data_IF_141707642729
#
_entry.id   IF_141707642729
#
_cell.length_a   1.000
_cell.length_b   1.000
_cell.length_c   1.000
_cell.angle_alpha   90.00
_cell.angle_beta   90.00
_cell.angle_gamma   90.00
#
_symmetry.space_group_name_H-M   'P 1'
#
loop_
_entity.id
_entity.type
_entity.pdbx_description
1 polymer ?
#
# COMPACT_ATOMS: atom_id res chain seq x y z
N UNK A 1 18.00 -0.99 10.07
CA UNK A 1 18.68 -0.78 8.31
C UNK A 1 18.09 -0.53 7.45
N UNK A 2 17.74 0.33 6.78
CA UNK A 2 17.56 1.31 5.23
C UNK A 2 17.93 0.07 4.07
N UNK A 3 17.11 -0.17 3.35
CA UNK A 3 17.26 -0.31 2.07
C UNK A 3 16.22 0.39 0.87
N UNK A 4 17.28 1.19 0.14
CA UNK A 4 16.49 1.15 -0.71
C UNK A 4 16.21 0.82 -1.84
N UNK A 5 15.16 0.46 -2.86
CA UNK A 5 14.84 -0.36 -3.83
C UNK A 5 15.38 -0.26 -5.09
N UNK A 6 15.95 -1.17 -5.84
CA UNK A 6 16.37 -0.84 -7.34
C UNK A 6 14.80 -1.11 -7.70
N UNK A 7 14.39 0.14 -8.76
CA UNK A 7 13.45 -0.16 -9.54
C UNK A 7 13.60 -1.11 -10.80
N UNK A 8 14.86 -1.43 -11.07
CA UNK A 8 14.69 -2.26 -12.37
C UNK A 8 15.39 -4.09 -11.62
N UNK A 9 15.41 -4.14 -10.44
CA UNK A 9 16.17 -5.59 -10.05
C UNK A 9 14.51 -5.60 -9.54
N UNK A 10 14.84 -7.35 -9.10
CA UNK A 10 13.25 -8.57 -8.46
C UNK A 10 13.59 -7.79 -7.25
N UNK A 11 12.57 -7.96 -6.53
CA UNK A 11 12.36 -7.46 -5.29
C UNK A 11 13.05 -8.27 -3.87
N UNK A 12 13.45 -7.66 -3.23
CA UNK A 12 13.94 -8.09 -2.20
C UNK A 12 13.25 -8.43 -0.99
N UNK A 13 12.17 -7.27 -0.54
CA UNK A 13 11.28 -7.52 0.17
C UNK A 13 9.86 -7.96 -0.52
N UNK A 14 8.91 -8.65 0.17
CA UNK A 14 7.54 -8.22 -0.21
C UNK A 14 7.10 -8.22 0.88
N UNK A 15 5.51 -7.51 0.14
CA UNK A 15 4.31 -6.47 1.32
C UNK A 15 3.21 -7.86 0.88
N UNK A 16 2.95 -8.56 0.35
CA UNK A 16 1.71 -9.75 0.39
C UNK A 16 1.69 -9.88 1.60
N UNK A 17 0.31 -9.86 1.70
CA UNK A 17 -0.16 -10.77 3.14
C UNK A 17 -0.03 -9.69 4.38
N UNK A 18 0.69 -8.35 4.15
CA UNK A 18 1.44 -7.50 5.13
C UNK A 18 -0.08 -6.22 4.97
N UNK A 19 -0.16 -5.54 6.48
CA UNK A 19 -1.23 -4.27 6.36
C UNK A 19 -0.17 -3.38 6.83
N UNK A 20 -0.82 -2.27 6.27
CA UNK A 20 -0.35 -0.51 6.29
C UNK A 20 -1.14 -0.16 7.52
N UNK A 21 -0.89 -0.28 8.66
CA UNK A 21 -1.41 0.63 9.91
C UNK A 21 -1.39 1.65 9.91
N UNK A 22 -0.39 2.46 9.27
CA UNK A 22 -0.80 4.11 9.14
C UNK A 22 0.63 4.63 7.93
N UNK A 23 -0.69 6.04 7.94
CA UNK A 23 -0.22 6.48 6.68
C UNK A 23 0.07 8.31 6.93
N UNK A 24 1.30 8.77 7.28
CA UNK A 24 2.12 9.68 6.94
C UNK A 24 2.15 10.37 5.70
N UNK A 25 1.68 11.47 5.29
CA UNK A 25 2.14 12.62 4.65
C UNK A 25 3.13 13.68 4.99
N UNK A 26 4.40 13.64 4.46
CA UNK A 26 4.99 15.39 4.73
C UNK A 26 5.69 15.56 3.69
N UNK A 27 5.26 16.67 3.44
CA UNK A 27 5.81 17.52 2.40
C UNK A 27 5.79 16.40 1.07
N UNK A 28 6.61 16.32 0.26
CA UNK A 28 6.59 15.83 -0.43
C UNK A 28 7.15 14.34 -0.22
N UNK A 29 7.03 13.43 0.74
CA UNK A 29 7.17 12.44 1.62
C UNK A 29 5.77 12.05 1.39
N UNK A 30 5.61 10.57 1.51
CA UNK A 30 4.72 9.32 2.05
C UNK A 30 5.45 8.44 2.94
N UNK A 31 4.92 7.98 3.99
CA UNK A 31 5.10 7.51 4.54
C UNK A 31 4.48 5.90 4.92
N UNK A 32 4.79 4.69 5.24
CA UNK A 32 3.54 3.79 5.66
C UNK A 32 3.78 3.31 6.38
N UNK A 33 3.34 2.70 7.75
CA UNK A 33 3.98 1.89 8.95
C UNK A 33 3.66 0.60 8.59
N UNK A 34 4.24 -0.75 8.60
CA UNK A 34 3.51 -1.87 8.02
C UNK A 34 3.58 -2.52 9.69
N UNK A 35 2.99 -3.73 9.79
CA UNK A 35 2.86 -4.59 10.62
C UNK A 35 4.19 -5.62 10.30
N UNK A 36 4.29 -6.18 8.88
CA UNK A 36 5.20 -6.90 8.53
C UNK A 36 5.55 -6.70 7.18
N UNK A 37 7.17 -6.70 6.76
CA UNK A 37 7.58 -7.13 5.82
C UNK A 37 8.40 -8.00 5.82
N UNK A 38 8.16 -8.88 4.67
CA UNK A 38 8.53 -10.09 4.33
C UNK A 38 9.77 -10.06 3.67
N UNK A 39 11.02 -10.94 3.91
CA UNK A 39 11.92 -11.60 3.20
C UNK A 39 12.52 -12.73 3.30
N UNK A 40 12.46 -12.91 1.59
CA UNK A 40 12.66 -14.82 1.00
C UNK A 40 13.97 -14.46 0.74
N UNK A 41 14.91 -15.12 1.47
CA UNK A 41 16.28 -15.53 1.44
C UNK A 41 16.71 -16.86 1.87
N UNK A 42 17.50 -17.79 0.95
CA UNK A 42 17.87 -18.67 1.16
C UNK A 42 17.07 -19.75 1.69
N UNK A 43 15.89 -20.21 0.84
CA UNK A 43 14.58 -21.19 1.65
C UNK A 43 14.32 -20.56 2.78
N UNK A 44 14.27 -19.26 3.27
CA UNK A 44 13.98 -18.77 4.75
C UNK A 44 13.18 -17.94 4.87
N UNK A 45 11.71 -18.02 4.97
CA UNK A 45 10.94 -16.29 5.48
C UNK A 45 11.35 -16.37 6.26
N UNK A 46 11.99 -14.74 6.68
CA UNK A 46 12.11 -13.86 7.67
C UNK A 46 10.94 -12.48 7.61
N UNK A 47 10.17 -12.07 8.50
CA UNK A 47 9.82 -10.86 8.71
C UNK A 47 10.02 -9.79 9.75
N UNK A 48 10.06 -8.33 9.78
CA UNK A 48 9.77 -7.50 10.08
C UNK A 48 8.94 -6.80 10.32
N UNK A 49 8.90 -6.08 11.44
CA UNK A 49 8.33 -4.61 11.82
C UNK A 49 8.65 -3.64 10.93
N UNK A 50 8.43 -2.75 10.26
CA UNK A 50 9.19 -1.25 9.85
C UNK A 50 8.32 -0.62 8.77
N UNK A 51 8.90 0.24 8.11
CA UNK A 51 7.82 1.28 7.72
C UNK A 51 8.63 0.96 5.86
N UNK A 52 7.61 2.05 4.84
CA UNK A 52 8.18 2.31 3.95
C UNK A 52 7.96 3.82 3.83
N UNK A 53 9.27 4.24 3.14
CA UNK A 53 9.31 5.32 2.72
C UNK A 53 9.17 5.79 1.04
N UNK A 54 8.30 6.67 0.70
CA UNK A 54 8.55 7.14 -0.98
C UNK A 54 8.79 8.33 -0.59
N UNK A 55 9.84 9.12 -1.85
CA UNK A 55 10.23 10.48 -1.67
C UNK A 55 9.93 11.04 -2.64
N UNK A 56 9.94 12.50 -3.20
CA UNK A 56 9.52 12.78 -3.74
C UNK A 56 8.11 12.65 -4.45
N UNK A 57 6.78 12.33 -3.76
CA UNK A 57 5.33 12.20 -4.22
C UNK A 57 5.30 13.08 -4.71
N UNK A 58 4.43 12.78 -6.25
CA UNK A 58 3.84 13.76 -6.79
C UNK A 58 1.89 13.23 -6.09
N UNK A 59 1.48 14.12 -5.18
CA UNK A 59 0.73 13.46 -4.77
C UNK A 59 -0.73 13.88 -5.04
N UNK A 60 -0.65 14.60 -6.25
CA UNK A 60 -1.76 14.62 -7.08
C UNK A 60 -2.12 14.02 -7.93
N UNK A 61 -0.91 13.20 -8.61
CA UNK A 61 -0.75 11.61 -9.16
C UNK A 61 -1.02 10.35 -8.32
N UNK A 62 -1.52 10.55 -7.04
CA UNK A 62 -1.81 9.67 -6.23
C UNK A 62 -3.07 9.58 -5.73
N UNK A 63 -3.91 8.42 -5.54
CA UNK A 63 -4.77 8.24 -5.45
C UNK A 63 -5.20 6.65 -4.34
N UNK A 64 -6.39 6.78 -3.68
CA UNK A 64 -6.94 5.28 -3.55
C UNK A 64 -8.56 5.04 -3.98
N UNK A 65 -8.45 4.44 -4.73
CA UNK A 65 -9.83 3.88 -5.48
C UNK A 65 -10.32 3.33 -4.23
N UNK A 66 -11.48 3.48 -3.88
CA UNK A 66 -12.72 2.94 -2.95
C UNK A 66 -13.48 1.68 -3.97
N UNK A 67 -13.98 0.45 -3.56
CA UNK A 67 -15.36 -0.31 -4.07
C UNK A 67 -16.09 -0.31 -3.17
N UNK A 68 -17.71 -0.50 -3.88
CA UNK A 68 -18.35 -0.85 -2.88
C UNK A 68 -18.61 -2.56 -2.73
N UNK A 69 -18.67 -3.19 -3.52
CA UNK A 69 -18.39 -4.75 -3.63
C UNK A 69 -16.87 -5.70 -3.53
N UNK A 70 -16.77 -6.10 -2.47
CA UNK A 70 -15.81 -7.04 -2.14
C UNK A 70 -15.36 -7.72 -3.63
N UNK A 71 -14.07 -7.74 -4.00
CA UNK A 71 -13.69 -8.46 -5.31
C UNK A 71 -13.49 -9.64 -5.07
N UNK A 72 -14.47 -10.61 -6.50
CA UNK A 72 -14.84 -11.77 -6.05
C UNK A 72 -16.19 -12.18 -5.59
N UNK A 73 -17.24 -11.28 -5.37
CA UNK A 73 -18.58 -11.46 -5.20
C UNK A 73 -19.03 -11.92 -5.91
N UNK A 74 -19.47 -13.57 -6.03
CA UNK A 74 -20.08 -13.78 -7.41
C UNK A 74 -21.31 -13.93 -7.75
N UNK A 75 -22.12 -12.65 -6.76
CA UNK A 75 -23.22 -12.39 -6.89
C UNK A 75 -23.65 -10.93 -7.86
N UNK A 76 -22.46 -9.83 -7.58
CA UNK A 76 -22.84 -8.93 -8.32
C UNK A 76 -21.28 -8.66 -9.47
N UNK A 77 -21.55 -8.40 -10.52
CA UNK A 77 -20.73 -8.20 -11.56
C UNK A 77 -20.13 -6.87 -11.83
N UNK A 78 -21.33 -5.88 -11.60
CA UNK A 78 -21.23 -4.78 -11.61
C UNK A 78 -20.35 -3.97 -10.22
N UNK A 79 -19.08 -3.16 -10.71
CA UNK A 79 -18.67 -2.15 -9.73
C UNK A 79 -18.97 -0.89 -9.62
N UNK A 80 -18.72 -0.60 -8.59
CA UNK A 80 -19.23 0.96 -8.33
C UNK A 80 -18.23 0.99 -6.67
N UNK A 81 -17.80 2.56 -6.86
CA UNK A 81 -17.28 2.96 -6.01
C UNK A 81 -16.33 4.57 -6.36
N UNK A 82 -14.98 5.05 -5.42
CA UNK A 82 -15.17 6.45 -5.47
C UNK A 82 -13.37 6.42 -5.35
N UNK A 83 -13.02 7.49 -6.05
CA UNK A 83 -11.68 7.75 -5.88
C UNK A 83 -11.52 8.81 -5.02
N UNK A 84 -10.29 8.95 -3.93
CA UNK A 84 -9.73 10.19 -3.40
C UNK A 84 -8.45 10.04 -3.02
N UNK A 85 -8.16 11.14 -2.83
CA UNK A 85 -6.46 11.44 -2.46
C UNK A 85 -6.51 10.98 -0.61
N UNK A 86 -5.00 10.89 -0.45
CA UNK A 86 -4.59 10.27 0.78
C UNK A 86 -4.55 11.04 1.60
N UNK A 87 -5.42 12.53 1.68
CA UNK A 87 -5.32 13.14 2.96
C UNK A 87 -6.89 13.39 3.02
N UNK A 88 -7.81 12.63 2.05
CA UNK A 88 -9.27 12.19 2.28
C UNK A 88 -9.46 11.09 2.88
N UNK A 89 -8.57 10.15 2.50
CA UNK A 89 -8.62 9.00 2.95
C UNK A 89 -8.16 8.89 4.57
N UNK A 90 -7.18 9.17 4.81
CA UNK A 90 -6.59 9.45 6.30
C UNK A 90 -7.59 10.15 7.39
N UNK A 91 -8.67 11.37 6.64
CA UNK A 91 -9.65 11.72 6.98
C UNK A 91 -10.87 11.24 7.53
N UNK A 92 -11.42 10.38 6.08
CA UNK A 92 -13.00 9.46 5.93
C UNK A 92 -12.24 8.19 6.62
N UNK A 93 -11.42 7.67 7.35
CA UNK A 93 -10.75 6.02 7.99
C UNK A 93 -9.92 6.29 8.67
N UNK A 94 -9.41 7.22 9.90
CA UNK A 94 -8.47 7.47 10.42
C UNK A 94 -8.36 6.49 11.01
N UNK A 95 -8.76 5.34 11.30
CA UNK A 95 -7.81 3.80 11.46
C UNK A 95 -8.13 2.18 10.79
N UNK A 96 -8.17 3.15 9.63
CA UNK A 96 -8.17 1.91 8.72
C UNK A 96 -7.23 0.73 8.39
N UNK A 97 -7.13 -0.28 8.57
CA UNK A 97 -5.51 -1.08 8.10
C UNK A 97 -5.84 -1.76 6.66
N UNK A 98 -4.77 -1.28 5.26
CA UNK A 98 -4.67 -1.76 4.47
C UNK A 98 -4.14 -2.41 4.44
N UNK A 99 -4.64 -4.47 3.76
CA UNK A 99 -4.19 -5.41 3.47
C UNK A 99 -3.62 -4.83 2.44
N UNK A 100 -2.03 -5.79 1.77
CA UNK A 100 -1.66 -5.40 0.47
C UNK A 100 -1.79 -7.28 0.00
N UNK A 101 -3.22 -7.27 -1.02
CA UNK A 101 -3.35 -9.03 -1.90
C UNK A 101 -2.06 -8.27 -3.06
N UNK A 102 -2.11 -7.43 -3.92
CA UNK A 102 -1.35 -7.49 -4.49
C UNK A 102 -0.71 -6.61 -4.52
N UNK A 103 0.58 -6.37 -5.26
CA UNK A 103 1.81 -5.42 -4.97
C UNK A 103 2.33 -5.24 -6.16
N UNK A 104 2.54 -4.16 -6.95
CA UNK A 104 2.65 -3.65 -8.42
C UNK A 104 4.09 -2.82 -8.70
N UNK A 105 4.85 -3.12 -9.24
CA UNK A 105 6.02 -1.78 -9.11
C UNK A 105 6.25 -1.87 -10.57
N UNK A 106 6.20 -0.78 -11.32
CA UNK A 106 6.16 -0.49 -12.81
C UNK A 106 6.50 1.16 -13.26
N UNK A 107 7.75 1.63 -13.40
CA UNK A 107 8.97 2.72 -13.69
C UNK A 107 8.59 3.39 -11.76
N UNK A 108 8.07 4.66 -12.44
CA UNK A 108 7.48 5.50 -11.19
C UNK A 108 6.49 5.27 -10.53
N UNK A 109 5.44 4.19 -11.00
CA UNK A 109 4.53 4.09 -10.34
C UNK A 109 3.94 2.57 -9.22
N UNK A 110 3.71 2.71 -8.13
CA UNK A 110 3.65 1.55 -7.02
C UNK A 110 2.07 1.48 -6.97
N UNK A 111 1.41 0.21 -7.29
CA UNK A 111 0.09 0.10 -7.07
C UNK A 111 0.38 -1.31 -5.88
N UNK A 112 -0.29 -0.82 -4.54
CA UNK A 112 -1.29 -2.19 -4.19
C UNK A 112 -2.46 -2.17 -4.01
N UNK A 113 -3.01 -3.33 -4.31
CA UNK A 113 -4.65 -3.73 -4.13
C UNK A 113 -4.68 -5.01 -2.80
N UNK A 114 -5.84 -4.50 -2.41
CA UNK A 114 -6.20 -5.28 -1.23
C UNK A 114 -7.26 -4.75 -0.50
N UNK A 115 -7.40 -5.15 1.28
CA UNK A 115 -8.78 -4.90 1.46
C UNK A 115 -8.82 -3.79 2.33
N UNK A 116 -9.26 -3.03 3.23
CA UNK A 116 -9.45 -1.89 3.81
C UNK A 116 -10.35 -2.11 4.89
N UNK A 117 -9.71 -2.74 6.31
CA UNK A 117 -10.57 -3.44 7.38
C UNK A 117 -10.92 -1.84 8.26
N UNK A 118 -11.65 -1.93 8.33
CA UNK A 118 -11.97 -1.02 9.32
C UNK A 118 -12.97 -1.58 10.85
N UNK A 119 -12.27 -1.94 11.29
CA UNK A 119 -12.60 -2.94 12.93
C UNK A 119 -13.28 -3.93 12.71
N UNK A 120 -14.47 -3.90 12.86
CA UNK A 120 -15.47 -5.11 12.83
C UNK A 120 -16.55 -5.09 11.52
N UNK A 121 -16.27 -3.73 11.13
CA UNK A 121 -17.60 -3.93 10.06
C UNK A 121 -16.55 -4.82 8.20
N UNK A 122 -17.12 -5.23 7.91
CA UNK A 122 -17.03 -5.51 6.91
C UNK A 122 -15.81 -5.04 5.89
N UNK A 123 -14.74 -5.83 5.60
CA UNK A 123 -13.76 -4.64 4.88
C UNK A 123 -14.28 -3.92 2.97
N UNK A 124 -13.79 -3.49 2.83
CA UNK A 124 -14.00 -2.73 1.39
C UNK A 124 -12.81 -3.28 0.75
N UNK A 125 -12.63 -3.48 -0.32
CA UNK A 125 -11.75 -3.53 -1.67
C UNK A 125 -10.99 -2.11 -2.07
N UNK A 126 -9.72 -1.98 -1.83
CA UNK A 126 -9.18 -0.78 -2.55
C UNK A 126 -8.03 -0.88 -3.40
N UNK A 127 -7.79 0.03 -4.03
CA UNK A 127 -6.16 -0.44 -5.13
C UNK A 127 -5.82 1.54 -4.59
N UNK A 128 -4.87 1.69 -3.97
CA UNK A 128 -3.83 2.78 -3.65
C UNK A 128 -2.80 2.50 -5.10
N UNK A 129 -2.61 3.69 -5.54
CA UNK A 129 -1.95 4.07 -6.53
C UNK A 129 -0.78 5.26 -5.78
N UNK A 130 0.58 5.05 -5.80
CA UNK A 130 1.54 5.70 -5.67
C UNK A 130 2.37 6.21 -6.73
N UNK A 131 2.81 7.37 -6.87
CA UNK A 131 3.50 7.65 -7.95
C UNK A 131 4.52 8.71 -7.56
N UNK A 132 5.99 8.14 -7.72
CA UNK A 132 6.98 9.08 -7.29
C UNK A 132 8.28 9.26 -7.89
N UNK A 133 9.11 10.08 -8.02
CA UNK A 133 10.25 10.29 -9.24
C UNK A 133 11.69 9.81 -7.83
N UNK A 134 11.63 10.00 -6.54
CA UNK A 134 12.32 9.56 -5.39
C UNK A 134 12.46 8.17 -5.07
N UNK A 135 13.14 8.00 -4.08
CA UNK A 135 13.18 6.51 -3.64
C UNK A 135 12.61 6.02 -2.91
N UNK A 136 12.20 4.68 -3.29
CA UNK A 136 11.52 3.93 -2.24
C UNK A 136 12.47 3.01 -1.00
N UNK A 137 12.34 3.42 0.07
CA UNK A 137 13.01 2.74 1.14
C UNK A 137 12.37 2.30 2.11
N UNK A 138 12.79 0.97 2.68
CA UNK A 138 11.97 -0.08 3.67
C UNK A 138 13.21 0.40 4.41
N UNK A 139 12.53 0.74 5.71
CA UNK A 139 13.09 0.57 6.87
C UNK A 139 12.61 -0.17 8.46
N UNK A 140 13.49 -1.70 7.91
CA UNK A 140 13.45 -2.91 8.90
C UNK A 140 14.42 -2.52 10.41
#
# INVERSE_FOLDING_TARGET
>A
MEYIRDRKSNVTFSLHDSRILNMEISRDNLSLQLDRIYQYADDEEKWYQGMIEFTKVDMEECDIMLFNAPFGYDGEKAFSGKSMSFEEFNVEYPNAEFEIVTEGYCGYDTVFQGWIWQGDNNPLFGIMRIWNTGDMIYRI
#
